data_IF_793189609952
#
_entry.id   IF_793189609952
#
_cell.length_a   1.000
_cell.length_b   1.000
_cell.length_c   1.000
_cell.angle_alpha   90.00
_cell.angle_beta   90.00
_cell.angle_gamma   90.00
#
_symmetry.space_group_name_H-M   'P 1'
#
loop_
_entity.id
_entity.type
_entity.pdbx_description
1 polymer ?
#
# COMPACT_ATOMS: atom_id res chain seq x y z
N UNK A 1 46.68 34.68 10.31
CA UNK A 1 47.25 33.68 9.92
C UNK A 1 47.46 32.82 9.07
N UNK A 2 47.79 32.85 8.19
CA UNK A 2 47.77 31.91 6.79
C UNK A 2 48.76 30.96 6.43
N UNK A 3 47.95 30.01 6.23
CA UNK A 3 49.01 28.62 5.77
C UNK A 3 47.78 27.87 4.49
N UNK A 4 47.92 27.95 3.24
CA UNK A 4 47.42 26.91 2.44
C UNK A 4 48.35 25.88 1.96
N UNK A 5 47.48 25.06 1.87
CA UNK A 5 48.27 23.26 1.21
C UNK A 5 48.05 23.11 -0.34
N UNK A 6 49.26 22.38 -0.97
CA UNK A 6 49.22 22.85 -1.87
C UNK A 6 48.49 21.50 -2.93
N UNK A 7 48.16 22.17 -4.09
CA UNK A 7 47.66 21.12 -5.02
C UNK A 7 48.96 20.11 -5.29
N UNK A 8 48.13 18.77 -5.46
CA UNK A 8 49.31 18.10 -6.44
C UNK A 8 48.25 17.29 -7.92
N UNK A 9 48.85 17.08 -8.74
CA UNK A 9 48.57 16.75 -10.23
C UNK A 9 49.52 15.55 -10.38
N UNK A 10 48.56 14.82 -11.63
CA UNK A 10 48.82 13.95 -12.45
C UNK A 10 49.01 12.04 -12.03
N UNK A 11 47.98 11.36 -12.73
CA UNK A 11 48.55 10.19 -13.82
C UNK A 11 47.27 10.07 -13.97
N UNK A 12 47.39 10.28 -15.71
CA UNK A 12 46.77 9.50 -16.84
C UNK A 12 47.19 8.46 -16.83
N UNK A 13 46.13 6.95 -17.02
CA UNK A 13 46.51 5.66 -17.26
C UNK A 13 45.69 5.50 -18.47
N UNK A 14 45.95 5.53 -19.21
CA UNK A 14 45.29 4.45 -20.49
C UNK A 14 45.19 3.24 -20.31
N UNK A 15 44.21 2.52 -19.66
CA UNK A 15 43.82 1.11 -19.78
C UNK A 15 43.39 0.78 -21.34
N UNK A 16 43.76 -0.12 -21.56
CA UNK A 16 43.75 -0.61 -23.23
C UNK A 16 41.95 -1.75 -23.10
N UNK A 17 41.20 -1.36 -23.76
CA UNK A 17 40.00 -1.68 -23.73
C UNK A 17 40.26 -3.47 -24.81
N UNK A 18 40.04 -4.56 -24.31
CA UNK A 18 40.05 -5.59 -24.57
C UNK A 18 38.89 -6.37 -24.86
N UNK A 19 38.38 -6.31 -26.31
CA UNK A 19 37.00 -6.94 -26.19
C UNK A 19 37.12 -8.08 -26.39
N UNK A 20 36.48 -8.65 -25.08
CA UNK A 20 35.77 -9.98 -24.94
C UNK A 20 34.79 -10.37 -25.76
N UNK A 21 34.41 -10.85 -26.70
CA UNK A 21 32.78 -11.29 -27.50
C UNK A 21 32.89 -12.58 -26.71
N UNK A 22 32.03 -12.72 -25.89
CA UNK A 22 31.23 -13.40 -24.81
C UNK A 22 29.97 -13.91 -26.02
N UNK A 23 30.15 -15.10 -26.43
CA UNK A 23 28.71 -15.86 -27.03
C UNK A 23 27.73 -15.79 -26.19
N UNK A 24 26.60 -15.28 -26.16
CA UNK A 24 25.56 -15.23 -25.06
C UNK A 24 24.34 -16.17 -26.11
N UNK A 25 24.29 -17.32 -25.65
CA UNK A 25 23.59 -18.39 -26.12
C UNK A 25 22.12 -17.60 -25.77
N UNK A 26 21.55 -17.14 -26.76
CA UNK A 26 20.16 -16.73 -26.28
C UNK A 26 19.24 -18.46 -25.87
N UNK A 27 19.06 -18.34 -24.30
CA UNK A 27 18.37 -19.68 -24.04
C UNK A 27 16.70 -18.60 -24.28
N UNK A 28 15.79 -19.24 -24.42
CA UNK A 28 14.37 -18.45 -24.63
C UNK A 28 14.27 -18.71 -22.90
N UNK A 29 13.84 -17.57 -23.31
CA UNK A 29 13.39 -17.19 -21.70
C UNK A 29 11.74 -18.26 -21.26
N UNK A 30 11.53 -18.72 -20.33
CA UNK A 30 10.33 -18.97 -20.45
C UNK A 30 9.70 -18.36 -19.85
N UNK A 31 8.95 -17.44 -20.03
CA UNK A 31 7.85 -16.73 -19.85
C UNK A 31 7.08 -17.90 -18.88
N UNK A 32 7.29 -17.22 -17.37
CA UNK A 32 6.94 -17.47 -16.04
C UNK A 32 5.36 -17.90 -16.54
N UNK A 33 4.53 -18.74 -16.39
CA UNK A 33 2.80 -18.34 -16.32
C UNK A 33 2.36 -17.66 -15.41
N UNK A 34 1.87 -16.70 -15.52
CA UNK A 34 1.74 -15.40 -15.09
C UNK A 34 0.92 -16.05 -13.93
N UNK A 35 1.28 -15.70 -12.50
CA UNK A 35 1.12 -15.67 -11.76
C UNK A 35 -0.38 -15.43 -11.25
N UNK A 36 -1.95 -15.81 -11.43
CA UNK A 36 -3.05 -15.79 -11.68
C UNK A 36 -3.55 -14.66 -10.54
N UNK A 37 -3.87 -13.54 -11.49
CA UNK A 37 -3.89 -12.25 -10.46
C UNK A 37 -4.66 -12.42 -9.27
N UNK A 38 -3.64 -12.15 -7.78
CA UNK A 38 -3.75 -12.18 -6.45
C UNK A 38 -4.74 -11.43 -6.30
N UNK A 39 -6.44 -11.06 -6.62
CA UNK A 39 -7.08 -10.39 -6.53
C UNK A 39 -7.30 -9.38 -5.10
N UNK A 40 -7.92 -8.44 -5.47
CA UNK A 40 -8.30 -7.69 -3.88
C UNK A 40 -9.49 -8.57 -3.04
N UNK A 41 -9.26 -8.35 -1.76
CA UNK A 41 -10.48 -9.12 -1.16
C UNK A 41 -10.63 -8.56 0.12
N UNK A 42 -11.63 -8.60 0.72
CA UNK A 42 -11.90 -7.97 2.73
C UNK A 42 -11.51 -9.55 2.55
N UNK A 43 -10.75 -9.26 4.08
CA UNK A 43 -10.76 -11.11 4.95
C UNK A 43 -11.67 -11.37 5.06
N UNK A 44 -12.14 -12.37 5.12
CA UNK A 44 -13.37 -13.33 5.63
C UNK A 44 -12.69 -14.09 6.83
N UNK A 45 -12.85 -14.20 7.88
CA UNK A 45 -12.71 -15.17 8.75
C UNK A 45 -13.88 -16.52 9.51
N UNK A 46 -13.44 -17.04 9.44
CA UNK A 46 -14.44 -18.97 9.66
C UNK A 46 -14.96 -18.37 10.93
N UNK A 47 -16.50 -17.95 10.63
CA UNK A 47 -17.19 -18.31 12.23
C UNK A 47 -17.79 -19.04 12.13
N UNK A 48 -17.87 -20.75 11.59
CA UNK A 48 -18.68 -21.69 12.18
C UNK A 48 -18.44 -22.02 13.09
N UNK A 49 -16.98 -22.44 13.51
CA UNK A 49 -16.45 -22.78 14.70
C UNK A 49 -16.83 -22.09 16.10
N UNK A 50 -17.17 -20.92 16.41
CA UNK A 50 -17.65 -19.99 17.21
C UNK A 50 -19.30 -20.29 17.07
N UNK A 51 -19.03 -19.67 18.80
CA UNK A 51 -20.81 -20.02 19.36
C UNK A 51 -20.99 -18.72 19.89
N UNK A 52 -22.22 -18.29 20.48
CA UNK A 52 -22.87 -17.03 20.71
C UNK A 52 -22.52 -15.87 20.59
N UNK A 53 -21.56 -15.34 21.49
CA UNK A 53 -21.94 -13.66 21.44
C UNK A 53 -20.05 -13.83 20.41
N UNK A 54 -18.64 -14.89 20.57
CA UNK A 54 -17.91 -14.44 19.39
C UNK A 54 -18.08 -15.34 18.27
N UNK A 55 -19.51 -15.88 18.09
CA UNK A 55 -19.81 -16.05 16.53
C UNK A 55 -20.40 -14.98 16.05
N UNK A 56 -21.21 -14.06 16.94
CA UNK A 56 -21.95 -13.05 16.53
C UNK A 56 -21.11 -11.50 16.19
N UNK A 57 -19.26 -11.25 17.06
CA UNK A 57 -18.81 -10.24 16.54
C UNK A 57 -17.80 -11.01 15.34
N UNK A 58 -17.88 -12.49 14.99
CA UNK A 58 -16.79 -12.61 14.17
C UNK A 58 -17.89 -12.33 12.41
N UNK A 59 -18.85 -12.46 12.27
CA UNK A 59 -19.77 -11.91 11.29
C UNK A 59 -19.85 -10.62 11.17
N UNK A 60 -19.98 -9.68 12.59
CA UNK A 60 -20.40 -8.61 12.49
C UNK A 60 -18.66 -7.52 11.64
N UNK A 61 -17.50 -8.52 12.08
CA UNK A 61 -16.30 -8.26 11.56
C UNK A 61 -16.34 -8.40 10.40
N UNK A 62 -16.50 -9.67 10.03
CA UNK A 62 -16.86 -10.07 8.09
C UNK A 62 -17.67 -8.81 7.49
N UNK A 63 -18.85 -8.45 7.91
CA UNK A 63 -19.69 -7.51 6.97
C UNK A 63 -19.02 -6.26 7.26
N UNK A 64 -18.18 -5.60 8.30
CA UNK A 64 -17.81 -4.34 8.29
C UNK A 64 -16.20 -4.54 7.49
N UNK A 65 -15.69 -5.52 7.42
CA UNK A 65 -14.42 -5.65 6.05
C UNK A 65 -15.16 -5.56 4.66
N UNK A 66 -15.99 -6.63 4.85
CA UNK A 66 -16.85 -6.33 3.38
C UNK A 66 -17.67 -4.79 3.17
N UNK A 67 -17.93 -4.24 3.86
CA UNK A 67 -18.53 -2.85 3.74
C UNK A 67 -17.41 -1.82 3.50
N UNK A 68 -16.15 -1.73 4.14
CA UNK A 68 -15.13 -0.98 4.03
C UNK A 68 -13.94 -1.40 2.80
N UNK A 69 -13.87 -2.66 2.57
CA UNK A 69 -13.42 -3.12 1.21
C UNK A 69 -14.49 -3.00 -0.11
N UNK A 70 -15.59 -2.24 0.06
CA UNK A 70 -16.62 -1.58 -1.25
C UNK A 70 -16.76 -0.48 -1.18
N UNK A 71 -16.20 -0.17 0.07
CA UNK A 71 -15.94 1.40 -0.52
C UNK A 71 -14.61 1.61 -0.71
N UNK A 72 -13.62 1.25 -0.02
CA UNK A 72 -12.39 1.26 -1.21
C UNK A 72 -12.01 0.56 -2.73
N UNK A 73 -12.64 -0.05 -2.71
CA UNK A 73 -12.31 -0.91 -4.33
C UNK A 73 -12.64 0.39 -5.30
N UNK A 74 -11.60 0.19 -6.22
CA UNK A 74 -11.62 1.70 -7.56
C UNK A 74 -11.57 3.18 -6.70
N UNK A 75 -10.87 3.59 -5.86
CA UNK A 75 -10.75 4.66 -5.34
C UNK A 75 -9.38 5.37 -5.23
N UNK A 76 -9.06 6.32 -5.45
CA UNK A 76 -8.05 7.12 -5.05
C UNK A 76 -8.20 7.83 -3.60
N UNK A 77 -6.86 7.83 -2.50
CA UNK A 77 -7.23 8.97 -1.19
C UNK A 77 -6.14 9.55 -1.59
N UNK A 78 -6.29 10.71 -1.34
CA UNK A 78 -5.38 11.99 -1.40
C UNK A 78 -5.32 12.86 -0.42
N UNK A 79 -4.71 13.48 0.20
CA UNK A 79 -4.46 14.52 1.57
C UNK A 79 -3.29 14.30 2.50
N UNK A 80 -3.53 14.28 3.70
CA UNK A 80 -2.31 14.63 4.51
C UNK A 80 -2.63 13.72 5.65
N UNK A 81 -1.43 12.91 6.17
CA UNK A 81 -1.73 12.24 7.54
C UNK A 81 -1.33 13.32 8.74
N UNK A 82 -2.08 12.46 9.96
CA UNK A 82 -1.88 13.60 10.84
C UNK A 82 -0.57 14.13 11.21
N UNK A 83 0.63 13.55 10.82
CA UNK A 83 1.84 13.63 10.70
C UNK A 83 2.63 14.68 9.95
N UNK A 84 1.41 15.23 9.21
CA UNK A 84 1.65 15.91 8.10
C UNK A 84 2.59 15.24 6.90
N UNK A 85 2.21 14.02 6.33
CA UNK A 85 2.89 13.56 5.58
C UNK A 85 1.89 13.58 4.46
N UNK A 86 2.06 13.81 2.83
CA UNK A 86 1.57 13.69 1.85
C UNK A 86 0.47 12.19 1.43
N UNK A 87 -0.09 11.78 1.07
CA UNK A 87 -0.79 11.14 0.94
C UNK A 87 -1.19 10.50 -0.57
N UNK A 88 -1.12 10.10 -1.44
CA UNK A 88 -1.63 9.53 -2.63
C UNK A 88 -1.82 8.02 -2.89
N UNK A 89 -3.46 7.34 -2.48
CA UNK A 89 -2.99 6.05 -1.99
C UNK A 89 -3.96 5.99 -3.13
N UNK A 90 -4.17 4.72 -4.33
CA UNK A 90 -4.65 4.20 -5.19
C UNK A 90 -4.96 2.50 -4.63
N UNK A 91 -6.48 2.51 -4.61
CA UNK A 91 -6.91 0.85 -4.39
C UNK A 91 -7.81 0.46 -5.73
N UNK A 92 -7.26 -0.29 -6.48
CA UNK A 92 -8.28 -1.07 -7.69
C UNK A 92 -8.60 -2.44 -7.03
N UNK A 93 -10.12 -2.94 -7.24
CA UNK A 93 -10.97 -4.19 -7.63
C UNK A 93 -10.20 -5.01 -7.91
N UNK A 94 -9.29 -5.00 -8.83
CA UNK A 94 -8.23 -5.64 -9.63
C UNK A 94 -7.12 -6.35 -8.83
N UNK A 95 -6.60 -6.01 -7.86
CA UNK A 95 -5.66 -5.78 -6.82
C UNK A 95 -4.83 -5.12 -6.72
N UNK A 96 -4.99 -4.37 -7.68
CA UNK A 96 -3.52 -3.34 -8.13
C UNK A 96 -3.72 -2.22 -6.84
N UNK A 97 -3.05 -1.53 -6.53
CA UNK A 97 -2.49 -0.62 -5.49
C UNK A 97 -0.86 0.30 -5.97
N UNK A 98 -1.56 1.02 -5.44
CA UNK A 98 -0.30 2.19 -5.48
C UNK A 98 -0.41 3.19 -3.76
N UNK A 99 0.42 3.05 -2.99
CA UNK A 99 0.58 4.12 -1.89
C UNK A 99 1.61 4.88 -2.08
N UNK A 100 1.60 6.14 -2.24
CA UNK A 100 2.45 6.99 -2.44
C UNK A 100 2.59 7.95 -1.29
N UNK A 101 3.32 7.79 -0.32
CA UNK A 101 3.46 8.61 1.14
C UNK A 101 5.09 9.50 1.01
N UNK A 102 4.57 10.98 1.39
CA UNK A 102 6.26 11.86 1.43
C UNK A 102 5.79 12.94 1.08
N UNK A 103 5.86 13.96 2.10
CA UNK A 103 5.74 15.62 1.88
C UNK A 103 7.43 16.04 0.77
N UNK A 104 8.62 15.08 1.08
CA UNK A 104 9.60 15.59 0.33
C UNK A 104 10.33 14.20 -0.37
N UNK A 105 11.01 13.11 0.49
CA UNK A 105 11.00 11.78 -0.08
C UNK A 105 9.79 10.94 -0.15
N UNK A 106 9.55 10.91 -1.38
CA UNK A 106 8.08 9.83 -1.36
C UNK A 106 8.27 8.26 -1.30
N UNK A 107 8.20 7.59 -0.59
CA UNK A 107 7.96 6.49 -0.83
C UNK A 107 6.47 5.85 -0.80
N UNK A 108 6.90 4.94 -2.07
CA UNK A 108 5.69 3.93 -2.83
C UNK A 108 6.34 2.68 -3.08
N UNK A 109 4.56 2.21 -2.45
CA UNK A 109 4.76 0.94 -2.50
C UNK A 109 3.78 0.68 -3.28
N UNK A 110 3.82 -0.86 -4.07
CA UNK A 110 2.90 -1.17 -5.41
C UNK A 110 2.77 -2.92 -5.19
N UNK A 111 1.91 -2.93 -5.83
CA UNK A 111 1.70 -4.69 -6.11
C UNK A 111 0.32 -4.60 -6.65
N UNK A 112 0.18 -6.21 -6.79
CA UNK A 112 -1.29 -6.74 -7.36
C UNK A 112 -1.78 -7.41 -6.70
N UNK A 113 -1.81 -7.36 -4.91
CA UNK A 113 -2.84 -7.58 -4.12
C UNK A 113 -2.99 -6.52 -2.86
N UNK A 114 -4.26 -6.58 -2.20
CA UNK A 114 -4.52 -6.28 -1.07
C UNK A 114 -5.54 -6.45 -0.02
N UNK A 115 -5.63 -6.41 1.16
CA UNK A 115 -6.81 -7.10 1.61
C UNK A 115 -7.53 -5.75 2.67
N UNK A 116 -8.75 -6.10 2.87
CA UNK A 116 -9.43 -5.49 4.15
C UNK A 116 -9.27 -6.52 5.51
N UNK A 117 -8.59 -5.65 6.29
CA UNK A 117 -8.09 -6.92 7.51
C UNK A 117 -8.83 -5.25 8.76
N UNK A 118 -9.18 -6.76 9.83
CA UNK A 118 -9.82 -6.03 11.04
C UNK A 118 -10.86 -4.81 11.84
N UNK A 119 -11.35 -4.52 10.19
CA UNK A 119 -12.61 -3.45 10.54
C UNK A 119 -13.55 -3.68 11.13
N UNK A 120 -13.80 -2.49 11.47
CA UNK A 120 -14.89 -2.07 12.78
C UNK A 120 -16.15 -1.20 12.07
N UNK A 121 -17.39 -1.63 12.45
CA UNK A 121 -18.90 -0.48 11.86
C UNK A 121 -19.52 -0.40 13.19
N UNK A 122 -19.41 1.24 13.41
CA UNK A 122 -20.37 1.86 14.25
C UNK A 122 -21.51 2.28 13.67
N UNK A 123 -22.58 2.86 14.61
CA UNK A 123 -23.17 3.94 14.01
C UNK A 123 -24.28 3.42 12.27
N UNK A 124 -24.63 2.15 12.40
CA UNK A 124 -24.78 1.79 10.94
C UNK A 124 -24.26 1.76 9.97
N UNK A 125 -22.62 1.42 10.07
CA UNK A 125 -21.74 1.82 8.94
C UNK A 125 -21.39 3.00 8.38
N UNK A 126 -21.85 4.35 9.11
CA UNK A 126 -21.44 5.93 8.68
C UNK A 126 -20.07 5.48 9.35
N UNK A 127 -19.59 5.29 10.40
CA UNK A 127 -18.65 4.94 11.01
C UNK A 127 -17.46 3.49 10.67
N UNK A 128 -16.96 3.65 9.65
CA UNK A 128 -16.01 2.61 9.37
C UNK A 128 -14.50 2.52 9.88
N UNK A 129 -13.74 2.00 10.68
CA UNK A 129 -12.22 2.11 10.48
C UNK A 129 -11.55 0.40 10.32
N UNK A 130 -10.46 0.12 9.99
CA UNK A 130 -10.14 -0.85 9.11
C UNK A 130 -8.79 -0.76 8.81
N UNK A 131 -7.64 -2.21 8.91
CA UNK A 131 -6.61 -1.75 8.14
C UNK A 131 -6.59 -2.59 6.70
N UNK A 132 -6.01 -1.90 6.11
CA UNK A 132 -5.31 -2.24 4.55
C UNK A 132 -4.05 -3.08 4.24
N UNK A 133 -4.05 -4.28 4.17
CA UNK A 133 -2.86 -4.30 4.21
C UNK A 133 -2.17 -4.98 3.25
N UNK A 134 -1.47 -5.20 2.26
CA UNK A 134 -0.50 -5.71 1.25
C UNK A 134 0.95 -7.08 1.35
N UNK A 135 1.16 -7.88 0.75
CA UNK A 135 1.94 -8.00 0.73
C UNK A 135 3.52 -7.40 0.13
N UNK A 136 4.20 -7.67 1.58
CA UNK A 136 5.34 -6.99 1.34
C UNK A 136 5.22 -6.20 2.86
N UNK A 137 4.79 -6.58 3.74
CA UNK A 137 4.40 -5.76 5.35
C UNK A 137 3.88 -4.37 5.23
N UNK A 138 3.48 -4.01 4.39
CA UNK A 138 2.50 -2.69 4.17
C UNK A 138 1.35 -2.57 4.95
N UNK A 139 1.27 -2.10 6.10
CA UNK A 139 -0.18 -2.10 7.03
C UNK A 139 -0.67 -0.72 7.25
N UNK A 140 -1.62 -0.10 6.09
CA UNK A 140 -2.27 1.10 6.66
C UNK A 140 -3.77 1.17 7.14
N UNK A 141 -3.99 1.97 8.27
CA UNK A 141 -5.45 2.22 8.65
C UNK A 141 -6.11 3.38 7.48
N UNK A 142 -7.33 2.74 7.38
CA UNK A 142 -8.54 3.64 6.88
C UNK A 142 -9.37 3.93 7.71
N UNK A 143 -10.23 5.50 7.82
CA UNK A 143 -10.70 5.51 8.95
C UNK A 143 -12.10 6.51 7.85
N UNK A 144 -13.37 6.19 8.38
CA UNK A 144 -14.52 6.97 7.46
C UNK A 144 -15.51 7.19 8.68
N UNK A 145 -15.76 8.32 9.27
CA UNK A 145 -16.66 9.09 10.00
C UNK A 145 -17.67 9.90 9.40
N UNK A 146 -18.86 9.59 8.65
CA UNK A 146 -20.02 10.33 8.06
C UNK A 146 -19.20 10.07 6.58
N UNK A 147 -19.04 11.21 6.00
CA UNK A 147 -18.60 11.58 4.77
C UNK A 147 -17.11 11.67 4.84
N UNK A 148 -16.58 12.20 5.69
CA UNK A 148 -15.32 12.15 5.85
C UNK A 148 -14.20 11.41 6.30
N UNK A 149 -13.18 11.09 5.30
CA UNK A 149 -12.41 10.06 5.06
C UNK A 149 -10.76 10.36 5.61
N UNK A 150 -10.66 9.54 6.38
CA UNK A 150 -9.05 9.89 7.21
C UNK A 150 -7.81 8.45 7.08
N UNK A 151 -6.60 8.76 6.72
CA UNK A 151 -6.21 7.56 6.94
C UNK A 151 -4.51 7.82 7.71
N UNK A 152 -4.06 6.79 8.38
CA UNK A 152 -3.54 6.71 8.93
C UNK A 152 -2.31 5.70 9.15
N UNK A 153 -1.19 5.68 10.12
CA UNK A 153 -0.54 4.36 9.60
C UNK A 153 -1.30 3.48 10.92
N UNK A 154 -0.83 1.80 10.55
CA UNK A 154 -1.23 0.80 11.08
C UNK A 154 -0.27 0.20 11.96
N UNK A 155 -0.49 0.56 13.14
CA UNK A 155 0.62 -0.27 13.80
C UNK A 155 0.24 -0.97 15.28
N UNK A 156 0.38 -2.31 15.59
CA UNK A 156 0.35 -3.31 16.31
C UNK A 156 -1.11 -2.76 16.93
N UNK A 157 -2.15 -2.76 16.06
CA UNK A 157 -3.96 -2.70 16.19
C UNK A 157 -4.18 -1.48 16.29
N UNK A 158 -2.95 -0.60 16.31
CA UNK A 158 -3.68 0.99 16.48
C UNK A 158 -3.58 1.72 15.25
N UNK A 159 -4.11 2.78 15.06
CA UNK A 159 -4.34 3.89 14.07
C UNK A 159 -3.34 4.98 14.23
N UNK A 160 -2.61 5.53 13.91
CA UNK A 160 -1.19 6.59 14.28
C UNK A 160 -1.42 7.58 13.02
N UNK A 161 -1.67 8.91 13.66
CA UNK A 161 -1.75 9.98 13.06
C UNK A 161 -3.10 10.16 11.65
N UNK A 162 -4.29 9.68 12.48
CA UNK A 162 -5.03 10.49 11.36
C UNK A 162 -5.20 11.55 10.75
N UNK A 163 -5.17 11.68 9.20
CA UNK A 163 -5.16 12.85 9.07
C UNK A 163 -6.46 12.63 7.87
N UNK A 164 -6.60 14.00 6.86
CA UNK A 164 -8.23 13.75 6.46
C UNK A 164 -7.39 13.61 4.94
N UNK A 165 -8.59 13.10 4.26
CA UNK A 165 -8.60 12.76 3.14
C UNK A 165 -9.64 13.19 1.82
N UNK A 166 -9.29 13.29 0.59
CA UNK A 166 -10.14 13.17 0.19
C UNK A 166 -10.52 11.90 -0.70
N UNK A 167 -11.79 11.54 -1.29
CA UNK A 167 -11.69 10.24 -1.49
C UNK A 167 -12.33 10.67 -3.07
N UNK A 168 -11.43 9.80 -4.47
CA UNK A 168 -12.32 10.21 -5.38
C UNK A 168 -12.33 8.75 -6.36
N UNK A 169 -13.28 8.82 -7.21
CA UNK A 169 -13.00 7.74 -8.07
C UNK A 169 -11.71 7.08 -8.85
N UNK A 170 -11.27 5.92 -8.74
CA UNK A 170 -10.06 6.11 -9.75
C UNK A 170 -9.97 5.13 -11.06
N UNK A 171 -11.32 5.40 -11.73
CA UNK A 171 -11.49 5.05 -13.01
C UNK A 171 -10.34 4.70 -13.75
N UNK A 172 -9.83 5.33 -14.47
CA UNK A 172 -8.60 4.58 -15.64
C UNK A 172 -7.49 4.28 -15.17
N UNK A 173 -7.07 4.53 -14.10
CA UNK A 173 -6.13 4.79 -12.62
C UNK A 173 -6.18 3.01 -12.13
N UNK A 174 -7.27 2.41 -12.85
CA UNK A 174 -7.64 0.99 -12.24
C UNK A 174 -8.16 -0.04 -13.38
N UNK A 175 -7.84 0.66 -14.88
CA UNK A 175 -7.61 -0.24 -16.24
C UNK A 175 -6.42 -0.57 -16.82
#
# INVERSE_FOLDING_TARGET
>A
MSTPSPFHAAARRLATVGAVTLLAAATPLAVAPSAGAAGAAPQVLRCTRLSGSAQKRCRAQNAANRALFTQLKNTRLVGTRGDDEAVDWLFCANGRYELRTGSGSVGVSRGSRWTVEDARARQGNRWLEGVVSAPGGLEVGVLRRGSQWQVAVASLGRMLYPGDVQKTPAGAACG
#
